data_IF_931673331173
#
_entry.id   IF_931673331173
#
_cell.length_a   1.000
_cell.length_b   1.000
_cell.length_c   1.000
_cell.angle_alpha   90.00
_cell.angle_beta   90.00
_cell.angle_gamma   90.00
#
_symmetry.space_group_name_H-M   'P 1'
#
loop_
_entity.id
_entity.type
_entity.pdbx_description
1 polymer ?
#
# COMPACT_ATOMS: atom_id res chain seq x y z
N UNK A 1 3.50 15.16 13.44
CA UNK A 1 4.65 14.76 14.13
C UNK A 1 5.01 13.36 14.37
N UNK A 2 6.36 13.17 13.80
CA UNK A 2 7.17 11.48 14.01
C UNK A 2 7.42 11.78 15.46
N UNK A 3 6.14 11.30 16.29
CA UNK A 3 6.41 10.87 17.76
C UNK A 3 8.06 9.98 18.03
N UNK A 4 8.35 10.66 19.54
CA UNK A 4 9.76 9.90 19.67
C UNK A 4 9.08 8.49 20.34
N UNK A 5 8.36 7.47 20.00
CA UNK A 5 7.63 6.48 20.92
C UNK A 5 8.43 5.36 20.21
N UNK A 6 8.35 4.30 20.84
CA UNK A 6 8.70 3.19 19.99
C UNK A 6 7.65 2.55 18.88
N UNK A 7 6.57 2.67 19.33
CA UNK A 7 5.18 2.35 17.81
C UNK A 7 5.77 3.53 16.95
N UNK A 8 6.31 4.71 16.88
CA UNK A 8 6.06 5.56 15.53
C UNK A 8 7.57 5.38 14.85
N UNK A 9 8.98 4.58 16.10
CA UNK A 9 10.16 4.93 15.76
C UNK A 9 9.96 4.05 14.24
N UNK A 10 11.37 4.08 13.38
CA UNK A 10 11.48 3.69 11.99
C UNK A 10 11.71 2.05 12.61
N UNK A 11 11.50 1.75 11.71
CA UNK A 11 12.15 -0.54 11.35
C UNK A 11 12.77 -0.49 10.51
N UNK A 12 14.29 -1.39 10.51
CA UNK A 12 15.06 -2.05 9.28
C UNK A 12 13.70 -2.81 8.46
N UNK A 13 13.61 -2.73 7.41
CA UNK A 13 12.71 -3.33 6.59
C UNK A 13 14.14 -4.00 5.38
N UNK A 14 13.32 -4.65 4.30
CA UNK A 14 14.14 -5.43 3.07
C UNK A 14 13.74 -5.08 1.93
N UNK A 15 14.54 -4.36 0.71
CA UNK A 15 13.88 -4.56 -0.11
C UNK A 15 14.12 -5.04 -1.13
N UNK A 16 13.05 -6.26 -1.15
CA UNK A 16 13.01 -6.88 -2.81
C UNK A 16 13.50 -6.13 -3.97
N UNK A 17 13.34 -5.42 -4.27
CA UNK A 17 13.72 -4.22 -5.50
C UNK A 17 15.66 -4.16 -5.29
N UNK A 18 15.38 -3.48 -4.17
CA UNK A 18 17.34 -3.13 -4.39
C UNK A 18 18.31 -4.34 -3.75
N UNK A 19 17.38 -5.30 -3.06
CA UNK A 19 18.71 -6.24 -2.84
C UNK A 19 19.17 -5.93 -1.82
N UNK A 20 18.83 -4.86 -0.80
CA UNK A 20 19.14 -4.01 0.68
C UNK A 20 18.57 -3.93 1.22
N UNK A 21 19.08 -3.74 2.72
CA UNK A 21 18.28 -3.22 4.29
C UNK A 21 17.82 -1.31 4.20
N UNK A 22 17.03 -1.16 4.42
CA UNK A 22 16.77 0.26 4.61
C UNK A 22 16.25 0.53 5.98
N UNK A 23 16.30 2.01 6.81
CA UNK A 23 15.82 1.95 7.77
C UNK A 23 14.90 3.20 7.40
N UNK A 24 13.73 3.16 8.29
CA UNK A 24 12.79 4.07 7.34
C UNK A 24 11.28 3.82 7.94
N UNK A 25 10.19 4.36 6.69
CA UNK A 25 8.73 4.21 6.50
C UNK A 25 9.23 3.88 5.07
N UNK A 26 7.76 3.54 4.66
CA UNK A 26 6.63 3.45 3.41
C UNK A 26 5.61 4.38 3.55
N UNK A 27 5.76 5.26 2.02
CA UNK A 27 4.55 6.16 2.02
C UNK A 27 4.06 5.36 1.02
N UNK A 28 2.18 5.34 1.17
CA UNK A 28 1.72 4.43 0.55
C UNK A 28 0.34 5.99 -0.13
N UNK A 29 0.29 5.55 -1.64
CA UNK A 29 -1.03 6.51 -2.00
C UNK A 29 -1.54 6.24 -3.32
N UNK A 30 -2.74 6.17 -3.28
CA UNK A 30 -3.97 6.05 -4.04
C UNK A 30 -4.38 7.18 -4.58
N UNK A 31 -3.98 7.40 -6.35
CA UNK A 31 -4.26 8.84 -6.57
C UNK A 31 -5.20 8.32 -8.01
N UNK A 32 -6.06 9.10 -8.32
CA UNK A 32 -6.80 9.09 -9.58
C UNK A 32 -5.95 9.43 -10.83
N UNK A 33 -6.35 9.12 -11.63
CA UNK A 33 -5.91 9.06 -12.87
C UNK A 33 -5.70 10.52 -13.38
N UNK A 34 -6.48 11.48 -12.93
CA UNK A 34 -6.47 13.02 -12.79
C UNK A 34 -5.01 13.73 -12.14
N UNK A 35 -4.58 13.06 -11.25
CA UNK A 35 -3.54 13.29 -10.52
C UNK A 35 -3.90 13.67 -9.02
N UNK A 36 -5.18 13.57 -8.37
CA UNK A 36 -5.40 14.01 -7.28
C UNK A 36 -5.47 12.81 -6.49
N UNK A 37 -4.64 12.87 -5.51
CA UNK A 37 -4.73 11.73 -4.11
C UNK A 37 -5.97 11.74 -3.60
N UNK A 38 -6.47 10.61 -3.78
CA UNK A 38 -7.61 9.73 -3.30
C UNK A 38 -7.36 9.89 -1.22
N UNK A 39 -6.25 8.63 -1.28
CA UNK A 39 -6.00 8.40 0.31
C UNK A 39 -4.28 7.71 -0.11
N UNK A 40 -3.64 8.27 1.36
CA UNK A 40 -2.41 7.68 1.53
C UNK A 40 -2.11 7.78 2.98
N UNK A 41 -1.27 6.62 3.60
CA UNK A 41 -1.00 6.24 4.42
C UNK A 41 0.88 5.68 4.74
N UNK A 42 1.26 5.65 6.16
CA UNK A 42 2.95 5.51 6.36
C UNK A 42 2.82 4.54 6.89
N UNK A 43 3.77 3.37 6.48
CA UNK A 43 4.04 2.29 7.52
C UNK A 43 5.56 2.05 7.49
N UNK A 44 5.84 1.51 8.88
CA UNK A 44 7.13 1.34 9.01
C UNK A 44 7.82 0.47 8.02
N UNK A 45 9.26 0.38 7.55
CA UNK A 45 9.84 -0.09 6.64
C UNK A 45 9.62 -1.53 6.25
N UNK A 46 9.54 -2.37 7.54
CA UNK A 46 9.72 -3.84 8.07
C UNK A 46 7.73 -4.43 7.50
N UNK A 47 7.41 -3.38 7.55
CA UNK A 47 5.67 -3.73 7.25
C UNK A 47 5.29 -4.04 5.59
N UNK A 48 4.57 -5.21 5.13
CA UNK A 48 4.13 -5.68 4.03
C UNK A 48 3.12 -4.59 4.02
N UNK A 49 3.18 -4.26 2.06
CA UNK A 49 2.38 -3.07 1.61
C UNK A 49 0.97 -3.63 1.64
N UNK A 50 0.57 -4.88 1.30
CA UNK A 50 -0.46 -5.22 1.36
C UNK A 50 -1.67 -4.66 2.62
N UNK A 51 -0.99 -4.53 3.46
CA UNK A 51 -1.73 -4.35 5.20
C UNK A 51 -1.80 -3.04 4.84
N UNK A 52 -1.61 -1.90 4.26
CA UNK A 52 -1.88 -0.90 3.79
C UNK A 52 -3.16 -0.49 2.92
N UNK A 53 -3.14 -1.69 1.83
CA UNK A 53 -4.62 -2.25 0.98
C UNK A 53 -5.82 -2.43 1.45
N UNK A 54 -6.10 -2.77 2.70
CA UNK A 54 -6.30 -4.10 3.81
C UNK A 54 -7.17 -2.39 4.53
N UNK A 55 -6.53 -1.41 4.66
CA UNK A 55 -7.06 -0.67 5.54
C UNK A 55 -8.11 0.81 4.35
N UNK A 56 -7.59 0.39 3.17
CA UNK A 56 -8.21 1.28 2.68
C UNK A 56 -9.66 1.14 2.57
N UNK A 57 -10.63 2.45 2.74
CA UNK A 57 -12.06 2.66 3.07
C UNK A 57 -12.41 3.27 1.56
N UNK A 58 -13.81 2.88 1.11
CA UNK A 58 -14.52 4.44 0.05
C UNK A 58 -13.48 4.15 -1.22
N UNK A 59 -13.12 3.16 -1.83
CA UNK A 59 -12.50 2.75 -3.10
C UNK A 59 -13.97 3.27 -4.06
N UNK A 60 -13.59 3.94 -5.14
CA UNK A 60 -14.72 4.47 -5.90
C UNK A 60 -15.21 2.49 -6.80
N UNK A 61 -15.78 2.42 -6.97
CA UNK A 61 -16.41 1.24 -7.16
C UNK A 61 -16.37 0.95 -8.75
N UNK A 62 -16.43 -0.58 -8.97
CA UNK A 62 -16.08 -0.69 -10.67
C UNK A 62 -15.08 -0.10 -11.67
N UNK A 63 -13.98 -0.22 -10.34
CA UNK A 63 -12.46 1.00 -11.31
C UNK A 63 -11.25 -0.51 -11.18
N UNK A 64 -10.76 -0.54 -12.08
CA UNK A 64 -9.17 -1.21 -12.16
C UNK A 64 -7.98 -0.22 -11.65
N UNK A 65 -7.42 -0.38 -11.14
CA UNK A 65 -6.23 0.13 -10.11
C UNK A 65 -5.12 -0.84 -10.31
N UNK A 66 -4.03 0.47 -10.92
CA UNK A 66 -2.63 -0.04 -11.15
C UNK A 66 -1.93 -0.32 -9.41
N UNK A 67 -1.06 -0.90 -9.54
CA UNK A 67 -0.16 -0.88 -8.47
C UNK A 67 0.63 -1.94 -8.42
N UNK A 68 2.11 -1.79 -7.26
CA UNK A 68 3.10 -2.54 -7.39
C UNK A 68 3.13 -4.24 -7.16
N UNK A 69 4.28 -4.68 -7.34
CA UNK A 69 4.02 -6.02 -7.10
C UNK A 69 3.84 -6.73 -5.97
N UNK A 70 4.83 -5.61 -4.60
CA UNK A 70 4.44 -5.49 -3.60
C UNK A 70 2.90 -5.93 -2.87
N UNK A 71 2.00 -5.27 -3.41
CA UNK A 71 0.56 -5.85 -2.81
C UNK A 71 -0.38 -6.58 -3.91
N UNK A 72 0.49 -8.01 -4.42
CA UNK A 72 -0.11 -9.10 -4.90
C UNK A 72 -0.29 -9.59 -3.64
N UNK A 73 -1.73 -10.34 -3.62
CA UNK A 73 -1.91 -11.44 -2.87
C UNK A 73 -3.69 -11.73 -3.24
N UNK A 74 -3.71 -12.72 -3.34
CA UNK A 74 -5.23 -13.62 -3.59
C UNK A 74 -6.22 -13.39 -3.04
N UNK A 75 -5.94 -13.26 -1.95
CA UNK A 75 -7.06 -13.03 -1.04
C UNK A 75 -7.77 -11.35 -1.12
N UNK A 76 -6.16 -10.39 -1.37
CA UNK A 76 -6.65 -9.07 -0.81
C UNK A 76 -7.45 -9.05 -2.23
N UNK A 77 -7.24 -8.91 -3.67
CA UNK A 77 -7.93 -9.09 -4.73
C UNK A 77 -9.17 -9.62 -4.48
N UNK A 78 -9.68 -10.79 -3.72
CA UNK A 78 -10.76 -11.14 -3.89
C UNK A 78 -11.46 -10.38 -2.67
N UNK A 79 -11.19 -9.43 -1.37
CA UNK A 79 -11.72 -8.29 -1.11
C UNK A 79 -11.93 -7.38 -1.17
N UNK A 80 -11.15 -6.56 -2.25
CA UNK A 80 -11.54 -5.86 -3.29
C UNK A 80 -12.47 -5.77 -4.13
N UNK A 81 -12.52 -6.65 -4.82
CA UNK A 81 -13.37 -6.94 -6.22
C UNK A 81 -14.62 -7.45 -5.04
N UNK A 82 -14.35 -8.44 -4.58
CA UNK A 82 -16.09 -8.18 -3.53
C UNK A 82 -16.94 -6.71 -2.64
N UNK A 83 -15.70 -5.98 -2.11
CA UNK A 83 -16.19 -5.11 -1.07
C UNK A 83 -16.37 -4.27 -2.71
N UNK A 84 -15.81 -3.81 -3.60
CA UNK A 84 -15.49 -2.26 -4.21
C UNK A 84 -15.82 -2.55 -6.04
N UNK A 85 -15.81 -3.90 -6.52
CA UNK A 85 -15.06 -4.47 -7.82
C UNK A 85 -14.85 -3.69 -8.58
N UNK A 86 -13.25 -3.50 -7.30
CA UNK A 86 -12.03 -2.85 -8.17
C UNK A 86 -11.20 -4.23 -8.27
N UNK A 87 -10.31 -4.26 -9.41
CA UNK A 87 -9.31 -5.32 -10.04
C UNK A 87 -7.81 -4.57 -9.60
N UNK A 88 -7.45 -5.04 -8.74
CA UNK A 88 -5.66 -4.49 -8.62
C UNK A 88 -5.08 -5.61 -10.37
N UNK A 89 -4.27 -4.21 -10.86
CA UNK A 89 -3.77 -5.19 -12.02
C UNK A 89 -1.87 -4.79 -11.68
N UNK A 90 -0.67 -5.12 -12.15
CA UNK A 90 0.03 -5.02 -11.59
C UNK A 90 1.16 -4.99 -13.36
N UNK A 91 1.63 -4.10 -13.86
CA UNK A 91 1.22 -3.17 -15.35
C UNK A 91 3.03 -4.42 -15.66
N UNK A 92 4.24 -3.93 -14.18
CA UNK A 92 5.24 -4.37 -14.65
C UNK A 92 5.98 -5.49 -13.46
#
# INVERSE_FOLDING_TARGET
MISKSYETAPAKGWSAVNKGWFIGYKLHVIIFDNGVVQQSGITKANVHDINFLKQVKNLPTEKKMLGDRAYISKTLQMDLFEQYKVTLKVPF
#
